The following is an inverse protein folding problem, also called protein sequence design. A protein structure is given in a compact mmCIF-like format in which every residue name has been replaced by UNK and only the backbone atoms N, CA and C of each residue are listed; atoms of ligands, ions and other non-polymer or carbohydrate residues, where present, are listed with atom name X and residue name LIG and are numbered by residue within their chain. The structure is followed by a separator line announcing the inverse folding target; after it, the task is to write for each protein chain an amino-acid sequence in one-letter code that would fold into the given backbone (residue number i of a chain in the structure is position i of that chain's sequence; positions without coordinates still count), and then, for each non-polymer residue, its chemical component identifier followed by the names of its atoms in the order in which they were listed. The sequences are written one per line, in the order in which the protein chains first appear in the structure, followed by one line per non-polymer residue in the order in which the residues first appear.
data_IF_105397165156
#
_entry.id   IF_105397165156
#
_cell.length_a   1.000
_cell.length_b   1.000
_cell.length_c   1.000
_cell.angle_alpha   90.00
_cell.angle_beta   90.00
_cell.angle_gamma   90.00
#
_symmetry.space_group_name_H-M   'P 1'
#
loop_
_entity.id
_entity.type
_entity.pdbx_description
1 polymer ?
#
# COMPACT_ATOMS: atom_id res chain seq x y z
N UNK A 1 0.26 7.64 14.93
CA UNK A 1 -0.89 6.48 14.80
C UNK A 1 -0.22 5.68 14.04
N UNK A 2 0.37 4.52 14.48
CA UNK A 2 0.72 3.32 12.95
C UNK A 2 -0.57 2.36 12.70
N UNK A 3 -0.90 2.52 11.49
CA UNK A 3 -2.08 2.22 11.15
C UNK A 3 -1.23 0.49 11.27
N UNK A 4 -2.43 -0.56 11.14
CA UNK A 4 -2.07 -2.04 11.55
C UNK A 4 -1.15 -2.60 9.80
N UNK A 5 -1.87 -1.78 8.69
CA UNK A 5 -1.38 -2.10 7.55
C UNK A 5 -0.16 -1.96 6.88
N UNK A 6 0.50 -0.68 7.81
CA UNK A 6 1.83 -0.22 7.93
C UNK A 6 2.73 -0.77 8.46
N UNK A 7 2.85 -1.90 9.63
CA UNK A 7 3.48 -1.92 10.68
C UNK A 7 4.23 -2.93 9.76
N UNK A 8 5.69 -3.59 10.16
CA UNK A 8 6.53 -5.03 9.72
C UNK A 8 5.80 -5.65 10.50
N UNK A 9 5.81 -7.07 9.38
CA UNK A 9 5.29 -8.36 10.26
C UNK A 9 6.45 -9.39 9.46
N UNK A 10 6.21 -10.83 10.63
CA UNK A 10 6.97 -12.13 9.96
C UNK A 10 6.05 -12.34 9.08
N UNK A 11 6.42 -12.51 8.06
CA UNK A 11 5.67 -13.65 6.78
C UNK A 11 6.08 -14.86 7.00
N UNK A 12 5.40 -15.82 7.99
CA UNK A 12 5.38 -17.20 8.24
C UNK A 12 4.68 -18.50 7.11
N UNK A 13 4.05 -17.89 6.09
CA UNK A 13 3.44 -18.60 5.35
C UNK A 13 4.29 -18.28 3.82
N UNK A 14 5.31 -17.33 3.70
CA UNK A 14 5.94 -17.62 2.86
C UNK A 14 7.93 -18.12 3.04
N UNK A 15 7.85 -18.21 4.42
CA UNK A 15 9.11 -18.66 5.72
C UNK A 15 9.43 -19.77 4.70
N UNK A 16 11.18 -19.92 4.54
CA UNK A 16 11.87 -21.03 4.80
C UNK A 16 12.87 -21.21 6.20
N UNK A 17 12.93 -20.52 6.78
CA UNK A 17 13.22 -20.43 8.07
C UNK A 17 12.91 -19.24 9.06
N UNK A 18 12.09 -19.18 10.04
CA UNK A 18 11.55 -18.29 11.09
C UNK A 18 10.61 -16.97 10.46
N UNK A 19 10.87 -16.56 9.15
CA UNK A 19 10.02 -15.67 8.35
C UNK A 19 10.64 -14.18 8.31
N UNK A 20 11.85 -14.38 8.73
CA UNK A 20 12.11 -12.85 8.86
C UNK A 20 12.71 -12.24 7.53
N UNK A 21 13.17 -13.13 6.64
CA UNK A 21 14.18 -12.76 5.39
C UNK A 21 12.42 -11.98 4.84
N UNK A 22 11.63 -13.21 4.85
CA UNK A 22 9.96 -12.77 3.76
C UNK A 22 9.42 -11.85 4.86
N UNK A 23 9.49 -11.30 5.94
CA UNK A 23 8.61 -10.32 6.26
C UNK A 23 9.72 -8.70 5.61
N UNK A 24 10.89 -9.10 5.99
CA UNK A 24 11.86 -7.57 5.78
C UNK A 24 11.58 -7.55 3.97
N UNK A 25 11.37 -8.67 3.26
CA UNK A 25 11.12 -8.52 1.88
C UNK A 25 9.76 -7.80 1.92
N UNK A 26 8.60 -7.96 2.36
CA UNK A 26 7.46 -7.72 2.36
C UNK A 26 7.36 -6.15 2.94
N UNK A 27 8.43 -5.78 3.59
CA UNK A 27 7.65 -4.36 4.46
C UNK A 27 8.66 -3.51 3.22
N UNK A 28 10.14 -3.49 2.80
CA UNK A 28 10.74 -3.43 2.26
C UNK A 28 10.31 -3.15 0.69
N UNK A 29 9.54 -3.81 -0.04
CA UNK A 29 9.54 -4.40 -1.42
C UNK A 29 10.30 -4.68 -1.75
N UNK A 30 11.42 -5.09 -1.52
CA UNK A 30 12.88 -5.71 -2.46
C UNK A 30 12.25 -7.14 -2.42
N UNK A 31 12.87 -7.83 -3.26
CA UNK A 31 13.38 -9.47 -3.76
C UNK A 31 13.33 -10.14 -2.58
N UNK A 32 12.57 -10.73 -1.62
CA UNK A 32 13.56 -11.98 -0.81
C UNK A 32 14.64 -12.82 -1.21
N UNK A 33 15.15 -12.89 -2.63
CA UNK A 33 16.05 -13.76 -2.75
C UNK A 33 17.16 -12.31 -2.73
N UNK A 34 17.18 -11.21 -2.78
CA UNK A 34 18.22 -10.35 -2.41
C UNK A 34 18.81 -10.38 -0.91
N UNK A 35 17.33 -10.10 -0.28
CA UNK A 35 17.45 -9.76 1.16
C UNK A 35 18.01 -11.38 1.73
N UNK A 36 18.17 -12.34 1.08
CA UNK A 36 18.82 -13.92 1.55
C UNK A 36 20.06 -13.92 1.51
N UNK A 37 20.68 -13.09 -0.12
CA UNK A 37 21.93 -13.21 -0.21
C UNK A 37 23.01 -12.00 0.64
N UNK A 38 21.67 -10.48 1.17
CA UNK A 38 22.57 -9.93 1.88
C UNK A 38 22.91 -10.64 3.38
N UNK A 39 21.90 -11.20 3.59
CA UNK A 39 21.92 -11.96 5.10
C UNK A 39 23.38 -12.91 5.01
N UNK A 40 23.51 -13.78 3.70
CA UNK A 40 24.36 -15.09 3.56
C UNK A 40 25.82 -14.08 3.50
N UNK A 41 25.93 -13.21 3.07
CA UNK A 41 27.06 -12.22 2.55
C UNK A 41 27.08 -11.47 4.11
N UNK A 42 26.79 -11.47 4.89
CA UNK A 42 26.79 -10.66 6.17
C UNK A 42 27.37 -11.87 7.13
N UNK A 43 26.58 -13.28 7.12
CA UNK A 43 27.03 -14.17 7.86
C UNK A 43 28.46 -14.55 7.53
N UNK A 44 28.72 -14.64 6.47
CA UNK A 44 30.15 -14.91 5.53
C UNK A 44 31.06 -13.62 6.57
N UNK A 45 31.02 -12.82 6.42
CA UNK A 45 31.29 -11.42 6.57
C UNK A 45 31.86 -11.16 8.35
N UNK A 46 30.66 -11.47 8.75
CA UNK A 46 30.71 -11.81 10.29
C UNK A 46 30.92 -12.66 11.28
N UNK A 47 31.63 -14.24 10.45
CA UNK A 47 31.69 -14.96 11.13
C UNK A 47 30.76 -15.91 11.81
N UNK A 48 29.86 -16.18 11.21
CA UNK A 48 28.77 -16.77 12.20
C UNK A 48 27.62 -15.85 13.05
N UNK A 49 27.95 -14.55 13.33
CA UNK A 49 27.09 -13.91 14.63
C UNK A 49 25.70 -13.36 13.84
N UNK A 50 25.38 -13.28 12.50
CA UNK A 50 24.39 -13.04 12.21
C UNK A 50 23.37 -14.16 12.46
N UNK A 51 23.52 -15.55 13.02
CA UNK A 51 22.56 -16.42 13.31
C UNK A 51 21.85 -16.00 13.76
N UNK A 52 22.40 -15.74 14.99
CA UNK A 52 21.54 -15.39 16.46
C UNK A 52 20.52 -14.38 16.92
N UNK A 53 21.38 -13.08 15.63
CA UNK A 53 20.77 -12.14 15.18
C UNK A 53 19.22 -12.46 14.72
N UNK A 54 19.43 -13.07 13.42
CA UNK A 54 17.92 -13.65 12.92
C UNK A 54 16.82 -14.32 13.48
N UNK A 55 17.53 -15.30 14.84
CA UNK A 55 16.96 -15.39 15.57
C UNK A 55 15.88 -14.61 16.32
N UNK A 56 17.06 -13.95 16.96
CA UNK A 56 16.44 -13.08 17.87
C UNK A 56 14.86 -11.89 16.86
N UNK A 57 15.40 -11.48 15.82
CA UNK A 57 14.55 -10.56 14.90
C UNK A 57 13.23 -11.90 14.55
N UNK A 58 13.49 -13.17 14.45
CA UNK A 58 12.35 -13.76 14.19
C UNK A 58 11.61 -13.83 15.48
N UNK A 59 12.01 -14.26 16.54
CA UNK A 59 11.13 -13.82 17.99
C UNK A 59 10.51 -12.47 18.54
N UNK A 60 11.02 -11.53 18.08
CA UNK A 60 10.30 -9.91 18.08
C UNK A 60 9.32 -9.56 17.57
N UNK A 61 9.64 -10.16 16.19
CA UNK A 61 8.87 -9.71 14.96
C UNK A 61 7.46 -10.75 15.34
N UNK A 62 6.38 -9.85 14.96
CA UNK A 62 4.79 -10.42 15.59
C UNK A 62 4.55 -10.85 14.26
N UNK A 63 3.63 -11.85 14.43
CA UNK A 63 3.05 -12.70 13.66
C UNK A 63 1.88 -12.02 12.47
N UNK A 64 2.32 -11.96 10.97
CA UNK A 64 1.13 -11.36 9.98
C UNK A 64 0.26 -11.82 10.38
N UNK A 65 -0.67 -11.34 10.09
CA UNK A 65 -2.35 -12.08 10.55
C UNK A 65 -2.76 -12.28 9.06
N UNK A 66 -3.24 -13.61 9.25
CA UNK A 66 -3.62 -14.33 7.81
C UNK A 66 -4.47 -13.31 6.76
N UNK A 67 -5.52 -12.44 7.03
CA UNK A 67 -6.45 -11.53 6.37
C UNK A 67 -5.92 -10.19 6.27
N UNK A 68 -4.36 -9.87 6.65
CA UNK A 68 -4.34 -8.58 6.58
C UNK A 68 -4.41 -7.92 5.35
N UNK A 69 -3.99 -8.23 4.14
CA UNK A 69 -4.53 -8.05 2.33
C UNK A 69 -5.52 -8.86 1.88
N UNK A 70 -6.63 -8.42 1.19
CA UNK A 70 -7.35 -9.71 0.60
C UNK A 70 -6.52 -9.98 -0.70
N UNK A 71 -5.77 -9.09 -1.13
CA UNK A 71 -4.86 -9.46 -2.77
C UNK A 71 -3.93 -9.36 -2.58
N UNK A 72 -3.05 -9.23 -3.77
CA UNK A 72 -1.79 -8.78 -3.90
C UNK A 72 -1.47 -7.69 -4.30
N UNK A 73 -2.26 -6.83 -5.04
CA UNK A 73 -2.26 -5.28 -5.47
C UNK A 73 -2.51 -4.47 -4.17
N UNK A 74 -3.24 -5.00 -3.35
CA UNK A 74 -3.58 -4.42 -2.17
C UNK A 74 -2.48 -4.39 -1.44
N UNK A 75 -1.82 -5.22 -0.91
CA UNK A 75 -0.14 -5.55 -0.16
C UNK A 75 0.75 -4.84 -0.91
N UNK A 76 0.72 -4.42 -2.40
CA UNK A 76 1.41 -3.40 -3.28
C UNK A 76 1.43 -1.86 -3.07
N UNK A 77 0.09 -1.70 -2.73
CA UNK A 77 -0.21 -0.36 -2.20
C UNK A 77 -0.05 -0.14 -0.88
N UNK A 78 0.14 -0.84 -0.21
CA UNK A 78 0.09 -0.72 1.27
C UNK A 78 1.56 -0.25 1.44
N UNK A 79 2.43 -1.49 0.30
CA UNK A 79 3.60 -1.30 0.00
C UNK A 79 4.55 0.06 0.00
N UNK A 80 3.91 1.12 -1.11
CA UNK A 80 3.88 2.42 -2.05
C UNK A 80 3.65 3.06 -1.18
N UNK A 81 2.61 3.39 -0.14
CA UNK A 81 2.01 4.20 0.96
C UNK A 81 3.26 4.18 2.27
N UNK A 82 3.61 3.21 2.39
CA UNK A 82 4.57 3.51 3.20
C UNK A 82 6.11 4.18 2.82
N UNK A 83 6.43 3.76 1.19
CA UNK A 83 7.65 4.14 0.98
C UNK A 83 7.52 5.56 0.51
N UNK A 84 6.58 5.86 0.19
CA UNK A 84 6.17 7.82 0.23
C UNK A 84 4.95 8.01 0.42
N UNK A 85 4.50 8.36 1.54
CA UNK A 85 2.99 8.76 2.03
C UNK A 85 3.17 9.73 0.99
N UNK A 86 3.31 10.74 1.14
CA UNK A 86 3.56 12.47 0.74
C UNK A 86 3.21 12.10 -0.74
N UNK A 87 4.14 11.23 -1.80
CA UNK A 87 3.62 11.25 -3.29
C UNK A 87 2.30 10.27 -3.46
N UNK A 88 1.88 8.95 -2.52
CA UNK A 88 0.63 8.99 -2.65
C UNK A 88 -0.49 9.49 -1.94
N UNK A 89 -0.35 9.87 -1.28
CA UNK A 89 -1.12 11.46 -0.77
C UNK A 89 -1.75 12.47 -1.57
N UNK A 90 -0.48 13.05 -3.04
CA UNK A 90 -0.44 13.92 -3.68
C UNK A 90 -1.35 12.97 -5.30
N UNK A 91 -1.30 11.91 -4.90
CA UNK A 91 -1.78 10.99 -5.92
C UNK A 91 -3.51 10.81 -5.83
N UNK A 92 -3.47 10.48 -4.83
CA UNK A 92 -4.91 10.09 -4.46
C UNK A 92 -5.50 11.51 -4.44
N UNK A 93 -5.20 12.93 -4.18
CA UNK A 93 -5.33 13.80 -4.16
C UNK A 93 -5.93 14.55 -5.76
N UNK A 94 -5.24 13.86 -6.36
CA UNK A 94 -5.11 14.39 -8.19
C UNK A 94 -6.23 13.44 -8.23
N UNK A 95 -6.25 12.36 -7.97
CA UNK A 95 -7.71 11.25 -8.41
C UNK A 95 -9.03 11.83 -8.04
N UNK A 96 -8.98 12.41 -6.92
CA UNK A 96 -10.45 12.84 -6.43
C UNK A 96 -10.43 14.12 -6.95
N UNK A 97 -9.80 15.15 -7.22
CA UNK A 97 -9.72 15.99 -8.21
C UNK A 97 -10.11 16.06 -10.04
N UNK A 98 -10.14 14.61 -10.43
CA UNK A 98 -10.66 14.36 -11.77
C UNK A 98 -12.01 13.74 -11.53
N UNK A 99 -11.97 12.79 -10.82
CA UNK A 99 -13.46 12.41 -10.19
C UNK A 99 -14.36 13.86 -9.89
N UNK A 100 -14.38 14.41 -9.41
CA UNK A 100 -15.20 15.74 -9.18
C UNK A 100 -15.25 16.71 -10.59
N UNK A 101 -14.17 17.03 -11.30
CA UNK A 101 -14.53 17.08 -12.46
C UNK A 101 -15.26 16.73 -13.10
N UNK A 102 -15.12 15.50 -13.51
CA UNK A 102 -16.35 14.44 -14.43
C UNK A 102 -17.79 14.61 -13.82
N UNK A 103 -17.63 14.75 -12.61
CA UNK A 103 -19.23 14.65 -11.73
C UNK A 103 -19.76 16.07 -11.88
N UNK A 104 -19.01 17.18 -12.16
CA UNK A 104 -19.41 18.32 -12.49
C UNK A 104 -19.90 18.48 -13.85
N UNK A 105 -19.47 17.70 -15.27
CA UNK A 105 -19.63 17.22 -16.43
C UNK A 105 -20.74 16.89 -16.45
N UNK A 106 -21.26 15.81 -15.56
CA UNK A 106 -22.44 14.98 -16.03
C UNK A 106 -23.59 15.70 -15.23
N UNK A 107 -23.35 16.43 -13.73
CA UNK A 107 -23.98 17.39 -13.15
C UNK A 107 -25.26 18.05 -14.11
N UNK A 108 -23.90 18.60 -15.37
CA UNK A 108 -24.12 19.56 -16.62
C UNK A 108 -25.03 19.38 -16.74
N UNK A 109 -24.91 18.20 -17.51
CA UNK A 109 -25.95 17.55 -18.51
C UNK A 109 -27.34 17.21 -18.10
N UNK A 110 -27.27 16.79 -16.69
CA UNK A 110 -28.56 16.63 -16.21
C UNK A 110 -29.23 18.09 -15.48
N UNK A 111 -28.40 18.69 -15.29
CA UNK A 111 -29.22 20.53 -15.02
C UNK A 111 -29.85 21.36 -16.27
N UNK A 112 -28.67 21.22 -17.85
CA UNK A 112 -28.73 21.65 -18.83
C UNK A 112 -30.14 21.10 -19.47
N UNK A 113 -30.93 20.19 -19.08
CA UNK A 113 -31.49 19.36 -19.96
C UNK A 113 -33.37 19.59 -19.86
N UNK A 114 -33.08 21.08 -19.97
CA UNK A 114 -34.91 21.76 -19.59
C UNK A 114 -34.24 23.23 -20.31
N UNK A 115 -33.88 24.15 -21.12
CA UNK A 115 -33.78 25.21 -20.83
C UNK A 115 -35.26 26.03 -22.03
N UNK A 116 -36.33 24.79 -22.62
CA UNK A 116 -37.55 24.91 -23.05
C UNK A 116 -38.24 25.50 -21.67
N UNK A 117 -38.18 24.71 -20.62
CA UNK A 117 -39.43 25.15 -19.38
C UNK A 117 -39.13 26.21 -18.79
N UNK A 118 -37.89 27.13 -18.62
CA UNK A 118 -37.55 28.16 -18.14
C UNK A 118 -37.75 29.25 -19.43
N UNK A 119 -37.51 29.09 -20.31
CA UNK A 119 -37.82 30.11 -21.61
C UNK A 119 -39.65 30.14 -21.81
N UNK A 120 -40.10 28.94 -21.15
CA UNK A 120 -41.76 29.60 -21.59
C UNK A 120 -42.61 30.05 -19.97
N UNK A 121 -41.49 30.28 -18.87
CA UNK A 121 -41.49 30.74 -17.56
C UNK A 121 -41.41 31.93 -17.65
N UNK A 122 -40.10 32.25 -18.30
CA UNK A 122 -40.48 33.17 -18.42
C UNK A 122 -40.99 34.78 -19.33
N UNK A 123 -41.72 33.35 -20.44
CA UNK A 123 -42.85 34.13 -21.31
C UNK A 123 -44.29 34.34 -21.00
N UNK A 124 -44.48 34.26 -20.05
CA UNK A 124 -45.81 33.60 -19.21
C UNK A 124 -45.53 35.14 -18.12
N UNK A 125 -44.37 35.44 -17.77
CA UNK A 125 -44.50 37.03 -16.70
C UNK A 125 -44.58 38.04 -17.47
#
# INVERSE_FOLDING_TARGET
MNSPRTTLYRDKQNAKLMGVCSGIADYTGVNVFWVRLGLVGLTFMSGGSTIPFYFIAGLLLNKKPSHLYVDREEQTYWQRVRQNPKRTAREIRARMKDVDRRLADVETYYVSSNPRLNAEIERLR
#
